data_IF_064659146748
#
_entry.id   IF_064659146748
#
_cell.length_a   1.000
_cell.length_b   1.000
_cell.length_c   1.000
_cell.angle_alpha   90.00
_cell.angle_beta   90.00
_cell.angle_gamma   90.00
#
_symmetry.space_group_name_H-M   'P 1'
#
loop_
_entity.id
_entity.type
_entity.pdbx_description
1 polymer ?
#
# COMPACT_ATOMS: atom_id res chain seq x y z
N UNK A 1 -0.84 11.84 17.64
CA UNK A 1 0.21 10.75 18.29
C UNK A 1 1.13 9.86 17.07
N UNK A 2 2.60 10.03 17.39
CA UNK A 2 3.02 8.98 16.46
C UNK A 2 3.02 8.02 16.24
N UNK A 3 2.35 7.25 15.27
CA UNK A 3 1.85 5.90 15.45
C UNK A 3 3.53 4.80 14.71
N UNK A 4 4.10 4.31 15.73
CA UNK A 4 4.89 3.41 15.91
C UNK A 4 4.58 1.98 15.22
N UNK A 5 5.06 1.55 13.88
CA UNK A 5 4.99 0.46 13.43
C UNK A 5 4.51 -0.78 14.17
N UNK A 6 3.56 -1.71 14.62
CA UNK A 6 3.46 -2.72 15.21
C UNK A 6 3.81 -3.84 14.75
N UNK A 7 5.10 -4.70 14.61
CA UNK A 7 5.21 -6.15 14.40
C UNK A 7 4.38 -7.51 14.28
N UNK A 8 3.56 -7.04 15.80
CA UNK A 8 3.02 -8.40 15.74
C UNK A 8 1.76 -8.06 15.24
N UNK A 9 1.11 -6.86 14.88
CA UNK A 9 0.03 -6.10 13.93
C UNK A 9 0.29 -7.01 12.84
N UNK A 10 1.61 -6.54 12.01
CA UNK A 10 2.26 -7.08 10.47
C UNK A 10 1.62 -8.04 10.36
N UNK A 11 2.64 -8.89 11.46
CA UNK A 11 2.42 -10.75 10.79
C UNK A 11 1.21 -11.42 10.84
N UNK A 12 0.36 -10.54 11.66
CA UNK A 12 -1.30 -11.06 11.81
C UNK A 12 -1.77 -10.73 10.30
N UNK A 13 -1.84 -9.52 10.01
CA UNK A 13 -2.69 -8.44 9.06
C UNK A 13 -2.19 -9.69 7.64
N UNK A 14 -0.18 -9.80 7.63
CA UNK A 14 0.03 -10.79 6.48
C UNK A 14 -0.38 -12.09 6.49
N UNK A 15 -1.20 -12.75 7.48
CA UNK A 15 -1.83 -13.95 7.60
C UNK A 15 -3.36 -13.81 7.12
N UNK A 16 -3.56 -12.65 7.24
CA UNK A 16 -5.19 -12.36 6.37
C UNK A 16 -5.34 -12.29 5.66
N UNK A 17 -4.56 -11.20 4.71
CA UNK A 17 -3.99 -10.90 3.16
C UNK A 17 -3.94 -12.08 2.36
N UNK A 18 -2.95 -13.08 2.98
CA UNK A 18 -2.43 -14.14 2.28
C UNK A 18 -3.79 -15.22 1.57
N UNK A 19 -4.95 -14.89 2.46
CA UNK A 19 -6.09 -15.58 2.34
C UNK A 19 -6.77 -15.16 1.60
N UNK A 20 -6.73 -14.18 0.81
CA UNK A 20 -7.53 -13.12 -0.47
C UNK A 20 -7.31 -13.98 -1.41
N UNK A 21 -8.93 -13.98 -2.31
CA UNK A 21 -8.24 -14.44 -3.28
C UNK A 21 -8.25 -13.73 -4.93
N UNK A 22 -7.53 -13.01 -5.57
CA UNK A 22 -7.41 -12.29 -6.87
C UNK A 22 -7.57 -12.96 -8.16
N UNK A 23 -7.61 -14.32 -8.04
CA UNK A 23 -7.75 -15.29 -9.43
C UNK A 23 -8.22 -14.63 -10.64
N UNK A 24 -10.26 -13.51 -10.04
CA UNK A 24 -10.70 -13.04 -11.43
C UNK A 24 -9.78 -11.98 -11.32
N UNK A 25 -9.36 -10.85 -10.51
CA UNK A 25 -8.63 -9.93 -10.90
C UNK A 25 -7.57 -9.86 -11.92
N UNK A 26 -7.25 -10.92 -11.87
CA UNK A 26 -5.53 -11.65 -12.43
C UNK A 26 -6.32 -11.69 -14.03
N UNK A 27 -7.26 -12.67 -13.98
CA UNK A 27 -7.52 -12.76 -15.17
C UNK A 27 -8.18 -11.71 -15.60
N UNK A 28 -9.15 -10.31 -15.29
CA UNK A 28 -9.13 -9.26 -15.79
C UNK A 28 -8.24 -8.40 -16.22
N UNK A 29 -7.44 -8.30 -15.57
CA UNK A 29 -6.24 -7.30 -15.61
C UNK A 29 -5.29 -7.97 -17.18
N UNK A 30 -5.23 -9.29 -17.13
CA UNK A 30 -5.03 -9.96 -18.19
C UNK A 30 -5.49 -9.30 -19.54
N UNK A 31 -6.54 -9.58 -19.61
CA UNK A 31 -7.88 -9.98 -20.79
C UNK A 31 -7.89 -8.13 -21.01
N UNK A 32 -8.01 -7.21 -20.06
CA UNK A 32 -8.53 -5.81 -20.38
C UNK A 32 -6.94 -5.12 -20.83
N UNK A 33 -5.95 -5.27 -20.41
CA UNK A 33 -4.69 -4.49 -20.67
C UNK A 33 -3.85 -5.64 -21.55
N UNK A 34 -4.01 -6.32 -21.77
CA UNK A 34 -3.82 -7.42 -23.21
C UNK A 34 -2.43 -6.62 -23.79
N UNK A 35 -1.09 -7.15 -23.26
CA UNK A 35 0.27 -6.98 -23.75
C UNK A 35 1.01 -5.90 -22.99
N UNK A 36 0.06 -5.15 -22.20
CA UNK A 36 0.74 -4.48 -20.94
C UNK A 36 1.20 -5.12 -19.37
N UNK A 37 0.27 -6.56 -19.46
CA UNK A 37 0.32 -6.85 -18.53
C UNK A 37 1.17 -8.25 -18.85
N UNK A 38 1.86 -9.18 -17.96
CA UNK A 38 1.88 -10.70 -17.82
C UNK A 38 2.08 -11.58 -16.42
N UNK A 39 1.83 -12.62 -17.05
CA UNK A 39 0.82 -13.43 -15.76
C UNK A 39 2.04 -13.29 -14.61
N UNK A 40 3.04 -13.10 -14.30
CA UNK A 40 4.21 -12.79 -13.69
C UNK A 40 4.34 -11.33 -12.81
N UNK A 41 4.23 -10.31 -13.68
CA UNK A 41 3.99 -9.09 -13.05
C UNK A 41 2.28 -8.94 -12.42
N UNK A 42 1.46 -9.37 -12.83
CA UNK A 42 -0.09 -9.61 -12.08
C UNK A 42 0.14 -10.19 -10.81
N UNK A 43 0.51 -11.28 -10.65
CA UNK A 43 0.88 -11.89 -9.48
C UNK A 43 1.80 -11.41 -8.67
N UNK A 44 2.83 -10.87 -9.09
CA UNK A 44 3.68 -10.04 -8.23
C UNK A 44 3.13 -8.79 -7.69
N UNK A 45 2.05 -8.03 -8.39
CA UNK A 45 1.29 -6.99 -7.91
C UNK A 45 0.29 -7.41 -7.01
N UNK A 46 -0.82 -8.80 -7.07
CA UNK A 46 -0.96 -9.01 -6.14
C UNK A 46 -0.56 -9.04 -5.08
N UNK A 47 0.81 -9.70 -4.75
CA UNK A 47 1.86 -10.36 -3.88
C UNK A 47 1.92 -8.88 -3.23
N UNK A 48 2.50 -7.87 -3.94
CA UNK A 48 2.77 -6.69 -3.71
C UNK A 48 1.31 -6.08 -3.11
N UNK A 49 0.46 -5.78 -3.52
CA UNK A 49 -0.73 -5.55 -2.67
C UNK A 49 -1.19 -5.97 -1.25
N UNK A 50 -1.16 -7.28 -1.40
CA UNK A 50 -1.59 -7.99 -0.44
C UNK A 50 -0.71 -7.62 1.07
N UNK A 51 0.64 -7.35 0.94
CA UNK A 51 2.03 -6.76 1.65
C UNK A 51 1.85 -5.39 1.91
N UNK A 52 1.04 -4.43 1.18
CA UNK A 52 0.85 -3.12 1.09
C UNK A 52 -0.41 -3.07 2.08
N UNK A 53 -1.54 -3.85 1.89
CA UNK A 53 -2.46 -3.61 2.89
C UNK A 53 -2.52 -4.12 4.51
N UNK A 54 -1.16 -5.32 4.85
CA UNK A 54 -1.04 -5.14 5.90
C UNK A 54 0.67 -4.57 6.67
N UNK A 55 1.14 -3.56 5.78
CA UNK A 55 1.68 -2.34 6.35
C UNK A 55 0.57 -1.41 6.83
N UNK A 56 0.06 -0.89 6.08
CA UNK A 56 -1.18 -0.36 6.35
C UNK A 56 -1.68 -0.52 7.37
N UNK A 57 -2.03 -2.04 7.69
CA UNK A 57 -3.12 -2.35 9.24
C UNK A 57 -1.97 -2.06 10.47
N UNK A 58 -0.42 -2.55 10.28
CA UNK A 58 0.53 -2.22 11.34
C UNK A 58 0.89 -0.60 11.44
N UNK A 59 0.61 0.23 10.28
CA UNK A 59 0.49 1.63 10.81
C UNK A 59 -0.78 2.36 11.45
N UNK A 60 -1.60 1.77 11.76
CA UNK A 60 -2.26 2.17 12.42
C UNK A 60 -3.83 2.26 11.18
N UNK A 61 -3.26 2.83 10.07
CA UNK A 61 -4.38 2.85 9.24
C UNK A 61 -3.61 4.01 8.04
N UNK A 62 -2.25 4.36 8.29
CA UNK A 62 -1.79 5.30 7.52
C UNK A 62 -1.67 4.73 6.56
N UNK A 63 -1.37 5.22 4.75
CA UNK A 63 -1.35 4.83 4.10
C UNK A 63 -0.02 5.30 3.19
N UNK A 64 0.92 4.77 2.93
CA UNK A 64 2.38 4.53 2.18
C UNK A 64 1.59 5.04 0.83
N UNK A 65 2.49 5.47 0.36
CA UNK A 65 2.14 6.49 -1.49
C UNK A 65 2.51 4.64 -2.17
N UNK A 66 1.23 3.85 -2.76
CA UNK A 66 2.03 2.52 -3.72
C UNK A 66 2.63 2.74 -4.86
N UNK A 67 3.21 1.84 -5.48
CA UNK A 67 3.39 1.97 -6.57
C UNK A 67 2.38 1.55 -7.95
N UNK A 68 2.40 1.71 -9.14
CA UNK A 68 1.69 1.45 -9.83
C UNK A 68 0.85 0.44 -10.46
N UNK A 69 1.34 -0.71 -9.91
CA UNK A 69 0.89 -1.82 -10.12
C UNK A 69 0.36 -2.14 -8.91
N UNK A 70 0.39 -1.76 -7.56
CA UNK A 70 -0.36 -1.69 -6.13
C UNK A 70 -1.64 -1.37 -6.27
N UNK A 71 -1.49 -0.04 -6.56
CA UNK A 71 -2.39 1.37 -7.44
C UNK A 71 -3.64 0.47 -8.22
N UNK A 72 -3.57 -0.20 -9.32
CA UNK A 72 -4.26 -1.18 -10.14
C UNK A 72 -4.82 -2.14 -9.34
N UNK A 73 -4.26 -2.94 -8.74
CA UNK A 73 -5.16 -4.36 -7.94
C UNK A 73 -5.83 -3.83 -7.12
N UNK A 74 -5.58 -2.18 -6.09
CA UNK A 74 -6.22 -1.81 -5.09
C UNK A 74 -7.43 -1.15 -6.25
N UNK A 75 -7.60 -0.68 -6.83
CA UNK A 75 -8.53 -0.20 -8.05
C UNK A 75 -9.45 -1.51 -8.59
N UNK A 76 -9.01 -2.49 -8.58
CA UNK A 76 -9.51 -3.74 -9.11
C UNK A 76 -10.31 -4.36 -7.88
N UNK A 77 -9.79 -3.85 -7.03
CA UNK A 77 -10.16 -4.74 -5.56
C UNK A 77 -11.63 -3.93 -5.25
N UNK A 78 -11.77 -2.52 -4.98
CA UNK A 78 -12.82 -1.59 -5.11
C UNK A 78 -13.77 -1.87 -5.60
N UNK A 79 -13.31 -1.85 -6.80
CA UNK A 79 -14.49 -2.33 -7.91
C UNK A 79 -15.07 -3.67 -7.71
N UNK A 80 -14.50 -4.56 -7.01
CA UNK A 80 -15.33 -5.71 -6.28
C UNK A 80 -15.97 -5.47 -4.78
N UNK A 81 -16.75 -4.53 -4.89
CA UNK A 81 -17.28 -4.00 -3.85
C UNK A 81 -18.04 -4.50 -2.95
N UNK A 82 -18.04 -5.88 -3.30
CA UNK A 82 -18.43 -6.75 -2.14
C UNK A 82 -17.20 -7.38 -1.30
N UNK A 83 -16.35 -8.01 -1.96
CA UNK A 83 -15.27 -8.66 -2.00
C UNK A 83 -13.89 -7.67 -0.90
N UNK A 84 -13.93 -5.97 -1.46
CA UNK A 84 -13.14 -5.05 -0.87
C UNK A 84 -14.32 -4.72 0.43
N UNK A 85 -15.38 -4.53 0.70
CA UNK A 85 -16.45 -4.40 2.10
C UNK A 85 -15.93 -6.00 2.92
N UNK A 86 -16.06 -7.00 2.69
CA UNK A 86 -15.60 -7.79 3.54
C UNK A 86 -14.14 -8.01 4.10
N UNK A 87 -13.40 -8.23 3.19
CA UNK A 87 -11.90 -7.70 3.44
C UNK A 87 -11.52 -6.47 3.84
N UNK A 88 -11.95 -5.28 3.95
CA UNK A 88 -11.73 -4.32 4.63
C UNK A 88 -11.92 -4.56 6.17
N UNK A 89 -13.71 -5.21 5.87
CA UNK A 89 -13.92 -5.13 7.80
C UNK A 89 -13.20 -6.22 8.47
N UNK A 90 -12.70 -7.54 7.94
CA UNK A 90 -11.90 -8.47 8.42
C UNK A 90 -10.64 -8.05 8.80
N UNK A 91 -9.60 -7.29 7.92
CA UNK A 91 -8.63 -6.25 8.03
C UNK A 91 -8.26 -5.32 9.03
N UNK A 92 -9.24 -4.30 9.21
CA UNK A 92 -9.36 -2.74 9.42
C UNK A 92 -10.28 -3.07 10.63
N UNK A 93 -11.41 -3.95 10.50
CA UNK A 93 -12.63 -3.23 11.26
C UNK A 93 -13.79 -2.63 10.41
N UNK A 94 -13.19 -2.12 9.74
CA UNK A 94 -13.93 -0.86 8.38
C UNK A 94 -13.65 -0.58 7.45
N UNK A 95 -14.48 0.04 6.75
CA UNK A 95 -13.96 0.27 5.26
C UNK A 95 -12.57 1.51 5.28
N UNK A 96 -11.43 0.79 4.14
CA UNK A 96 -10.35 1.29 4.18
C UNK A 96 -10.55 2.59 3.06
N UNK A 97 -11.06 3.77 3.26
CA UNK A 97 -10.62 4.48 2.04
C UNK A 97 -9.84 4.81 1.34
N UNK A 98 -9.77 4.85 0.32
CA UNK A 98 -8.86 5.79 -1.01
C UNK A 98 -9.69 6.76 -1.42
N UNK A 99 -8.51 7.50 -1.52
CA UNK A 99 -7.87 9.19 -2.03
C UNK A 99 -7.17 9.35 -3.22
N UNK A 100 -7.71 9.25 -4.62
CA UNK A 100 -6.97 9.37 -5.17
C UNK A 100 -6.46 10.66 -6.08
N UNK A 101 -6.19 11.56 -5.10
CA UNK A 101 -5.71 13.09 -5.24
C UNK A 101 -4.58 13.50 -4.38
N UNK A 102 -4.40 12.58 -3.59
CA UNK A 102 -2.98 13.18 -2.52
C UNK A 102 -1.60 13.86 -3.17
N UNK A 103 -1.15 15.21 -4.07
CA UNK A 103 -0.14 15.64 -4.38
C UNK A 103 -0.65 16.35 -5.96
N UNK A 104 -1.77 16.79 -6.41
CA UNK A 104 -2.36 17.11 -7.02
C UNK A 104 -2.97 18.16 -7.04
N UNK A 105 -3.22 18.58 -5.52
CA UNK A 105 -3.68 19.85 -5.24
C UNK A 105 -2.85 20.83 -4.71
N UNK A 106 -2.41 21.82 -5.57
CA UNK A 106 -1.02 22.42 -5.48
C UNK A 106 0.16 22.23 -5.01
N UNK A 107 0.84 23.15 -4.95
CA UNK A 107 2.72 22.86 -4.84
C UNK A 107 2.95 22.08 -3.35
N UNK A 108 2.52 22.94 -2.59
CA UNK A 108 2.74 22.06 -0.81
C UNK A 108 2.14 20.67 -0.82
N UNK A 109 1.37 20.09 -1.51
CA UNK A 109 0.15 19.05 -1.63
C UNK A 109 1.43 18.28 -2.33
N UNK A 110 1.72 18.64 -3.48
CA UNK A 110 3.12 17.64 -4.10
C UNK A 110 4.10 17.31 -3.38
N UNK A 111 5.14 18.64 -2.32
CA UNK A 111 6.34 18.46 -1.40
C UNK A 111 5.62 17.59 -0.38
N UNK A 112 4.46 17.15 0.23
CA UNK A 112 4.09 16.33 1.13
C UNK A 112 4.29 14.92 0.62
N UNK A 113 3.68 14.68 -0.96
CA UNK A 113 3.80 13.75 -1.71
C UNK A 113 5.04 12.86 -1.88
N UNK A 114 5.90 14.11 -2.16
CA UNK A 114 7.51 13.75 -2.34
C UNK A 114 8.29 13.22 -1.16
N UNK A 115 7.48 13.81 0.10
CA UNK A 115 8.36 13.35 1.41
C UNK A 115 7.41 12.05 2.10
N UNK A 116 6.48 11.56 1.85
CA UNK A 116 5.84 10.41 1.99
C UNK A 116 6.32 9.16 1.20
N UNK A 117 6.29 9.98 -0.35
CA UNK A 117 7.20 8.88 -1.32
C UNK A 117 8.65 8.14 -0.90
N UNK A 118 8.99 9.13 -0.09
CA UNK A 118 10.39 8.95 0.41
C UNK A 118 10.18 8.34 1.63
N UNK A 119 10.28 7.94 2.69
CA UNK A 119 9.26 7.30 3.68
C UNK A 119 9.09 6.08 3.36
N UNK A 120 8.05 5.54 2.06
CA UNK A 120 7.06 4.70 1.50
C UNK A 120 7.94 3.94 1.03
N UNK A 121 9.08 4.16 0.22
CA UNK A 121 10.36 3.51 -0.20
C UNK A 121 11.48 3.17 0.96
N UNK A 122 11.44 3.94 1.51
CA UNK A 122 12.91 3.50 2.89
C UNK A 122 11.98 2.10 3.67
N UNK A 123 10.79 1.94 4.21
CA UNK A 123 10.25 1.25 4.78
C UNK A 123 10.12 -0.10 4.13
N UNK A 124 9.48 0.41 3.02
CA UNK A 124 9.21 -0.69 1.73
C UNK A 124 10.45 -1.88 2.25
N UNK A 125 11.36 -0.87 1.27
CA UNK A 125 12.90 -1.90 1.27
C UNK A 125 13.41 -2.60 3.04
N UNK A 126 13.61 -1.70 4.02
CA UNK A 126 13.18 -2.38 5.04
C UNK A 126 12.71 -3.48 5.59
N UNK A 127 11.16 -3.79 4.92
CA UNK A 127 10.54 -5.22 5.41
C UNK A 127 10.70 -5.86 4.16
N UNK A 128 10.91 -5.64 3.27
CA UNK A 128 10.92 -6.62 2.18
C UNK A 128 12.38 -6.34 1.34
N UNK A 129 13.33 -6.28 1.78
CA UNK A 129 14.70 -6.04 0.94
C UNK A 129 14.03 -6.28 -0.45
N UNK A 130 13.66 -5.54 -1.09
CA UNK A 130 13.18 -5.25 -2.24
C UNK A 130 12.72 -3.68 -2.64
N UNK A 131 13.01 -3.05 -3.82
CA UNK A 131 12.40 -1.70 -4.37
C UNK A 131 10.81 -1.37 -4.21
N UNK A 132 9.85 -0.50 -3.73
CA UNK A 132 8.68 -0.44 -3.93
C UNK A 132 8.58 -0.27 -5.44
N UNK A 133 9.55 1.03 -5.82
CA UNK A 133 9.78 1.47 -7.27
C UNK A 133 10.70 0.98 -7.92
N UNK A 134 10.28 0.84 -9.10
CA UNK A 134 11.19 -0.59 -10.54
C UNK A 134 11.11 0.52 -11.89
N UNK A 135 12.06 -0.06 -12.73
CA UNK A 135 12.25 0.77 -13.96
C UNK A 135 11.05 0.79 -14.88
N UNK A 136 10.23 -0.11 -14.55
CA UNK A 136 8.62 -0.52 -15.54
C UNK A 136 7.47 -0.62 -13.97
N UNK A 137 7.87 -0.17 -13.19
CA UNK A 137 6.75 -0.10 -11.94
C UNK A 137 7.06 1.60 -11.10
N UNK A 138 7.06 2.35 -12.14
CA UNK A 138 7.77 4.21 -11.79
C UNK A 138 6.45 4.34 -10.38
N UNK A 139 6.63 5.42 -9.68
CA UNK A 139 5.77 6.18 -8.76
C UNK A 139 4.77 6.52 -9.75
N UNK A 140 3.48 6.26 -9.75
CA UNK A 140 2.57 6.62 -10.56
C UNK A 140 2.28 8.00 -10.21
N UNK A 141 1.74 9.38 -10.07
CA UNK A 141 1.62 10.51 -9.76
C UNK A 141 -0.40 10.19 -9.54
N UNK A 142 -0.94 9.05 -8.44
CA UNK A 142 -1.90 8.85 -8.19
C UNK A 142 -1.80 8.18 -6.80
N UNK A 143 -2.99 9.51 -5.76
CA UNK A 143 -1.58 9.62 -4.49
C UNK A 143 -2.72 9.79 -2.97
N UNK A 144 -1.65 9.08 -2.21
CA UNK A 144 -2.17 9.07 -0.60
C UNK A 144 -1.86 9.56 0.32
N UNK A 145 -3.05 10.53 1.09
CA UNK A 145 -3.21 10.61 2.46
C UNK A 145 -4.52 11.21 2.63
N UNK A 146 -5.33 10.55 3.81
CA UNK A 146 -6.74 9.97 4.62
C UNK A 146 -6.93 11.82 4.65
N UNK A 147 -7.91 12.37 4.57
CA UNK A 147 -8.13 13.80 4.88
C UNK A 147 -7.98 13.56 6.83
N UNK A 148 -8.32 12.77 7.04
CA UNK A 148 -8.61 12.42 8.66
C UNK A 148 -7.61 12.62 9.70
N UNK A 149 -6.09 12.67 9.00
CA UNK A 149 -4.67 12.33 9.55
C UNK A 149 -3.32 13.26 8.74
N UNK A 150 -3.65 14.42 8.36
CA UNK A 150 -3.18 15.01 7.82
C UNK A 150 -1.92 15.62 8.35
N UNK A 151 -2.19 15.19 9.73
CA UNK A 151 -1.63 15.92 11.14
C UNK A 151 -0.87 15.62 11.65
N UNK A 152 -1.18 13.83 11.94
CA UNK A 152 -0.26 13.06 12.12
C UNK A 152 1.00 12.04 11.57
N UNK A 153 1.64 12.70 9.83
CA UNK A 153 2.60 11.94 9.36
C UNK A 153 4.02 12.71 10.32
N UNK A 154 3.99 12.83 11.40
CA UNK A 154 5.17 12.66 12.32
C UNK A 154 6.08 11.05 12.02
N UNK A 155 6.07 10.17 10.49
CA UNK A 155 7.16 9.30 10.47
C UNK A 155 8.57 9.98 10.48
N UNK A 156 8.83 10.36 11.94
CA UNK A 156 10.55 10.20 11.90
C UNK A 156 11.11 8.79 11.96
N UNK A 157 11.80 8.74 11.08
CA UNK A 157 13.00 7.97 10.93
C UNK A 157 13.96 7.62 11.98
N UNK A 158 13.65 8.13 12.87
CA UNK A 158 13.91 7.84 14.36
C UNK A 158 13.24 6.89 15.39
N UNK A 159 12.00 6.54 14.85
CA UNK A 159 11.18 5.33 15.65
C UNK A 159 11.82 4.15 14.95
N UNK A 160 12.29 3.41 14.04
CA UNK A 160 12.81 2.64 13.43
C UNK A 160 14.07 1.87 13.88
N UNK A 161 15.23 2.28 14.41
CA UNK A 161 16.19 1.99 14.95
C UNK A 161 16.42 1.81 16.18
N UNK A 162 16.18 0.01 16.46
CA UNK A 162 16.89 -0.39 17.66
C UNK A 162 16.30 -1.94 17.69
N UNK A 163 14.85 -2.24 17.46
CA UNK A 163 14.62 -3.38 17.30
C UNK A 163 15.29 -4.46 16.22
N UNK A 164 15.31 -3.97 14.98
CA UNK A 164 15.45 -4.68 13.68
C UNK A 164 17.13 -4.71 13.63
N UNK A 165 17.50 -4.90 14.59
CA UNK A 165 19.32 -5.34 14.57
C UNK A 165 19.99 -6.36 14.67
N UNK A 166 19.14 -6.84 15.85
CA UNK A 166 19.37 -8.45 16.32
C UNK A 166 18.09 -9.19 15.85
N UNK A 167 17.97 -10.25 14.65
CA UNK A 167 16.89 -11.27 14.87
C UNK A 167 18.08 -12.10 13.57
#
# INVERSE_FOLDING_TARGET
MSQQFDEAVFEQALAVTAAWDFSLAIEKILDVKRGEWTQVRAKKAVQNYKRYMAVTKALGGVQMVPNGDIDEIWHLHILDTRAYMDDCNALFGEYLHHYPYFGMLGEENRQQWLQVQSVSTSLWEQLFDEPLYGADSAAQKCPQVCPCHIDDLTITSSGLSDALRRA
#
